data_IF_433177917730
#
_entry.id   IF_433177917730
#
_cell.length_a   1.000
_cell.length_b   1.000
_cell.length_c   1.000
_cell.angle_alpha   90.00
_cell.angle_beta   90.00
_cell.angle_gamma   90.00
#
_symmetry.space_group_name_H-M   'P 1'
#
loop_
_entity.id
_entity.type
_entity.pdbx_description
1 polymer ?
#
# COMPACT_ATOMS: atom_id res chain seq x y z
N UNK A 1 -6.70 10.00 17.17
CA UNK A 1 -6.30 11.05 16.12
C UNK A 1 -7.19 11.79 15.28
N UNK A 2 -7.19 13.27 15.26
CA UNK A 2 -8.33 14.20 14.94
C UNK A 2 -8.10 14.20 13.09
N UNK A 3 -9.31 13.83 12.29
CA UNK A 3 -8.75 14.33 11.15
C UNK A 3 -8.00 15.25 10.36
N UNK A 4 -8.45 16.33 11.33
CA UNK A 4 -7.70 17.85 11.00
C UNK A 4 -6.02 17.72 11.07
N UNK A 5 -5.48 17.27 12.34
CA UNK A 5 -4.23 16.76 12.87
C UNK A 5 -3.44 16.01 11.87
N UNK A 6 -3.73 14.65 11.20
CA UNK A 6 -3.67 14.37 10.03
C UNK A 6 -3.56 15.11 8.94
N UNK A 7 -4.23 15.25 8.47
CA UNK A 7 -4.11 16.26 7.56
C UNK A 7 -3.10 17.35 7.33
N UNK A 8 -2.69 17.69 8.28
CA UNK A 8 -1.75 18.97 8.70
C UNK A 8 -0.32 18.09 8.80
N UNK A 9 -0.19 17.19 9.31
CA UNK A 9 0.72 15.88 9.27
C UNK A 9 1.20 15.85 7.85
N UNK A 10 0.22 15.32 7.30
CA UNK A 10 0.95 15.37 6.01
C UNK A 10 1.43 15.98 4.98
N UNK A 11 0.85 17.39 4.95
CA UNK A 11 0.89 18.87 4.31
C UNK A 11 2.03 19.16 5.39
N UNK A 12 3.13 19.02 6.61
CA UNK A 12 3.87 19.89 6.62
C UNK A 12 5.54 18.59 6.66
N UNK A 13 5.23 17.20 6.97
CA UNK A 13 6.12 16.34 7.02
C UNK A 13 6.59 16.04 5.58
N UNK A 14 8.12 16.54 5.70
CA UNK A 14 8.94 16.22 4.73
C UNK A 14 9.16 14.68 4.07
N UNK A 15 7.99 13.41 4.37
CA UNK A 15 7.95 12.30 4.55
C UNK A 15 7.42 12.35 2.76
N UNK A 16 6.10 13.04 2.97
CA UNK A 16 5.29 12.95 1.64
C UNK A 16 5.84 13.98 0.66
N UNK A 17 6.17 13.47 -0.75
CA UNK A 17 6.02 13.93 -1.70
C UNK A 17 5.60 15.33 -2.30
N UNK A 18 6.00 16.39 -3.06
CA UNK A 18 5.23 17.51 -3.58
C UNK A 18 3.78 17.42 -3.71
N UNK A 19 3.91 16.31 -4.94
CA UNK A 19 2.91 16.60 -5.63
C UNK A 19 0.88 15.91 -4.79
N UNK A 20 1.81 14.97 -3.73
CA UNK A 20 0.86 14.80 -2.59
C UNK A 20 0.42 15.90 -1.90
N UNK A 21 1.61 16.78 -1.91
CA UNK A 21 1.55 18.13 -0.80
C UNK A 21 0.30 19.17 -2.02
N UNK A 22 0.43 19.03 -2.81
CA UNK A 22 -0.18 20.02 -3.64
C UNK A 22 -1.39 19.27 -4.12
N UNK A 23 -2.13 18.15 -4.38
CA UNK A 23 -3.38 17.47 -4.63
C UNK A 23 -3.99 18.07 -3.17
N UNK A 24 -3.48 18.14 -1.64
CA UNK A 24 -3.83 18.19 -0.25
C UNK A 24 -4.09 19.79 -0.58
N UNK A 25 -3.18 20.74 -0.94
CA UNK A 25 -3.49 22.12 -0.58
C UNK A 25 -4.45 22.58 -1.73
N UNK A 26 -5.11 21.82 -2.51
CA UNK A 26 -6.27 21.69 -3.09
C UNK A 26 -7.26 21.52 -2.62
N UNK A 27 -7.34 21.33 -1.95
CA UNK A 27 -8.82 20.71 -1.10
C UNK A 27 -8.74 21.87 0.16
N UNK A 28 -7.52 22.72 0.61
CA UNK A 28 -7.56 22.95 1.97
C UNK A 28 -8.65 23.75 2.41
N UNK A 29 -9.63 24.32 1.65
CA UNK A 29 -11.22 24.98 1.87
C UNK A 29 -12.20 23.79 1.92
N UNK A 30 -11.75 22.76 1.39
CA UNK A 30 -13.31 21.83 1.57
C UNK A 30 -12.74 20.90 2.78
N UNK A 31 -13.42 21.39 4.19
CA UNK A 31 -13.61 20.79 5.07
C UNK A 31 -14.28 18.64 4.75
N UNK A 32 -15.44 19.06 3.86
CA UNK A 32 -15.90 17.55 4.11
C UNK A 32 -15.05 16.78 2.88
N UNK A 33 -13.93 17.31 1.93
CA UNK A 33 -13.10 16.49 1.29
C UNK A 33 -11.46 16.08 2.01
N UNK A 34 -11.34 16.83 3.39
CA UNK A 34 -9.89 16.60 3.92
C UNK A 34 -11.06 15.37 4.70
N UNK A 35 -12.50 15.40 5.91
CA UNK A 35 -12.91 14.65 6.58
C UNK A 35 -12.66 13.26 5.57
N UNK A 36 -13.64 13.31 4.43
CA UNK A 36 -13.76 11.63 3.63
C UNK A 36 -12.18 11.16 3.54
N UNK A 37 -11.21 12.01 3.26
CA UNK A 37 -9.80 11.58 2.99
C UNK A 37 -8.89 11.16 4.32
N UNK A 38 -9.21 11.14 5.77
CA UNK A 38 -8.40 11.24 6.68
C UNK A 38 -9.67 10.76 7.80
N UNK A 39 -10.48 11.47 7.71
CA UNK A 39 -11.19 10.20 9.11
C UNK A 39 -11.10 8.65 9.64
N UNK A 40 -11.02 8.17 8.64
CA UNK A 40 -10.73 6.74 8.77
C UNK A 40 -9.65 6.04 7.84
N UNK A 41 -8.63 4.89 7.81
CA UNK A 41 -7.58 4.14 7.30
C UNK A 41 -8.38 3.73 6.27
N UNK A 42 -7.96 3.14 5.39
CA UNK A 42 -8.89 2.45 3.64
C UNK A 42 -8.93 1.13 4.33
N UNK A 43 -10.38 0.52 4.53
CA UNK A 43 -10.59 -0.68 4.65
C UNK A 43 -10.09 -1.73 3.62
N UNK A 44 -9.20 -2.76 3.97
CA UNK A 44 -8.81 -4.10 3.48
C UNK A 44 -10.36 -4.55 2.77
N UNK A 45 -9.92 -4.62 1.19
CA UNK A 45 -10.94 -5.86 0.23
C UNK A 45 -11.85 -4.45 -0.10
N UNK A 46 -11.63 -3.25 -0.12
CA UNK A 46 -12.38 -2.11 -0.89
C UNK A 46 -11.79 -1.89 -2.19
N UNK A 47 -12.04 -1.39 -2.92
CA UNK A 47 -11.13 -0.68 -4.07
C UNK A 47 -11.43 0.51 -3.49
N UNK A 48 -10.26 1.14 -3.23
CA UNK A 48 -10.02 2.12 -2.47
C UNK A 48 -9.61 3.20 -4.04
N UNK A 49 -10.03 4.33 -3.69
CA UNK A 49 -9.91 5.80 -4.84
C UNK A 49 -8.28 6.45 -5.10
N UNK A 50 -7.91 6.46 -6.09
CA UNK A 50 -6.47 6.87 -5.92
C UNK A 50 -6.14 8.30 -5.89
N UNK A 51 -5.84 8.30 -4.77
CA UNK A 51 -4.98 9.98 -4.49
C UNK A 51 -4.60 10.55 -3.33
N UNK A 52 -4.02 11.17 -2.43
CA UNK A 52 -3.52 11.54 -1.40
C UNK A 52 -4.88 11.06 0.04
N UNK A 53 -4.19 10.69 1.38
CA UNK A 53 -5.14 10.76 1.97
C UNK A 53 -4.94 9.02 2.53
N UNK A 54 -5.34 9.01 3.96
CA UNK A 54 -5.14 7.68 4.86
C UNK A 54 -6.32 6.79 4.40
N UNK A 55 -7.12 7.78 3.67
CA UNK A 55 -8.43 6.82 2.80
C UNK A 55 -9.06 7.12 1.57
N UNK A 56 -7.46 7.00 0.72
CA UNK A 56 -7.00 6.82 -0.67
C UNK A 56 -5.99 5.86 -1.20
N UNK A 57 -6.10 5.23 -2.05
CA UNK A 57 -4.81 4.33 -2.52
C UNK A 57 -3.85 4.79 -3.02
N UNK A 58 -3.00 5.23 -2.67
CA UNK A 58 -1.12 5.48 -2.83
C UNK A 58 -0.64 5.30 -2.25
N UNK A 59 0.63 5.37 -2.39
CA UNK A 59 2.18 4.53 -2.17
C UNK A 59 1.89 4.70 -0.53
N UNK A 60 2.01 5.68 0.26
CA UNK A 60 2.56 5.44 1.76
C UNK A 60 1.18 4.27 2.38
N UNK A 61 -0.12 4.52 1.78
CA UNK A 61 -0.96 3.84 2.37
C UNK A 61 -0.67 1.69 1.73
N UNK A 62 -0.23 1.85 0.29
CA UNK A 62 0.47 0.85 0.39
C UNK A 62 2.09 0.39 0.90
N UNK A 63 2.45 0.91 1.23
CA UNK A 63 3.51 0.93 2.48
C UNK A 63 3.10 0.62 3.95
N UNK A 64 2.44 0.96 4.18
CA UNK A 64 1.60 0.54 5.68
C UNK A 64 1.25 -0.82 5.97
N UNK A 65 0.06 -0.95 4.99
CA UNK A 65 -0.51 -2.40 5.09
C UNK A 65 0.23 -3.01 4.59
N UNK A 66 1.62 -3.36 3.29
CA UNK A 66 2.83 -4.17 3.50
C UNK A 66 3.84 -4.20 4.70
N UNK A 67 3.99 -2.99 5.20
CA UNK A 67 4.99 -2.81 6.60
C UNK A 67 3.81 -4.18 7.54
N UNK A 68 2.42 -4.22 7.82
CA UNK A 68 1.91 -4.51 8.88
C UNK A 68 1.77 -6.59 8.27
N UNK A 69 1.72 -6.27 6.70
CA UNK A 69 1.64 -8.23 6.65
C UNK A 69 3.40 -8.24 6.94
N UNK A 70 4.48 -7.48 6.75
CA UNK A 70 5.97 -8.18 6.96
C UNK A 70 5.82 -8.38 8.56
N UNK A 71 5.65 -6.98 9.09
CA UNK A 71 5.11 -7.50 10.81
C UNK A 71 4.99 -9.10 11.19
N UNK A 72 3.70 -8.96 10.65
CA UNK A 72 3.23 -10.48 11.01
C UNK A 72 4.33 -11.72 10.71
N UNK A 73 4.64 -11.55 9.27
CA UNK A 73 5.43 -12.63 8.85
C UNK A 73 6.75 -12.83 9.68
N UNK A 74 6.90 -11.69 10.01
CA UNK A 74 7.92 -11.89 10.94
C UNK A 74 7.92 -12.37 12.44
N UNK A 75 6.94 -12.22 13.16
CA UNK A 75 6.36 -13.06 14.02
C UNK A 75 6.06 -14.39 14.62
N UNK A 76 5.83 -14.97 12.85
CA UNK A 76 5.45 -16.06 13.24
C UNK A 76 6.71 -16.97 13.25
N UNK A 77 8.16 -16.32 13.28
CA UNK A 77 9.09 -17.19 13.13
C UNK A 77 9.50 -18.00 12.49
N UNK A 78 8.78 -17.95 10.82
CA UNK A 78 9.01 -18.78 9.37
C UNK A 78 10.34 -19.26 8.96
N UNK A 79 10.88 -19.74 8.23
CA UNK A 79 12.22 -19.72 7.53
C UNK A 79 11.22 -19.13 5.86
N UNK A 80 10.11 -19.80 5.58
CA UNK A 80 9.16 -19.28 4.54
C UNK A 80 9.57 -17.66 4.33
N UNK A 81 10.45 -17.04 4.69
CA UNK A 81 10.41 -15.44 4.51
C UNK A 81 10.11 -15.06 2.67
N UNK A 82 8.95 -15.63 1.94
CA UNK A 82 8.63 -15.60 0.55
C UNK A 82 7.08 -14.75 0.03
N UNK A 83 7.03 -14.30 -0.51
CA UNK A 83 5.93 -13.58 -1.02
C UNK A 83 5.31 -13.36 -2.48
N UNK A 84 4.62 -13.69 -2.88
CA UNK A 84 4.40 -13.52 -4.58
C UNK A 84 3.18 -12.20 -4.44
N UNK A 85 3.87 -11.64 -5.73
CA UNK A 85 2.69 -10.42 -6.13
C UNK A 85 2.52 -10.34 -7.35
N UNK A 86 1.29 -9.83 -7.27
CA UNK A 86 0.38 -10.28 -9.13
C UNK A 86 -0.10 -8.55 -9.19
N UNK A 87 -0.38 -8.23 -10.32
CA UNK A 87 -1.11 -6.93 -10.39
C UNK A 87 -1.78 -6.88 -11.65
N UNK A 88 -3.14 -6.39 -11.79
CA UNK A 88 -3.49 -5.97 -12.79
C UNK A 88 -3.77 -4.72 -13.72
N UNK A 89 -4.49 -4.69 -14.74
CA UNK A 89 -4.58 -3.44 -15.61
C UNK A 89 -4.90 -2.00 -15.13
N UNK A 90 -5.00 -2.10 -13.89
CA UNK A 90 -5.69 -0.62 -13.20
C UNK A 90 -4.45 0.10 -13.67
N UNK A 91 -4.89 1.61 -12.99
CA UNK A 91 -3.89 2.72 -13.08
C UNK A 91 -2.85 2.44 -11.81
N UNK A 92 -1.68 2.36 -11.86
CA UNK A 92 -0.74 2.41 -10.35
C UNK A 92 -0.87 1.12 -10.16
N UNK A 93 -1.18 0.20 -10.45
CA UNK A 93 -1.12 -1.28 -10.36
C UNK A 93 0.53 -1.86 -9.86
N UNK A 94 1.17 -2.01 -11.30
CA UNK A 94 2.55 -1.98 -11.30
C UNK A 94 3.05 -0.95 -10.19
N UNK A 95 3.05 0.13 -10.16
CA UNK A 95 3.80 1.08 -9.24
C UNK A 95 3.60 0.63 -7.57
N UNK A 96 2.10 -0.02 -7.35
CA UNK A 96 2.10 -0.22 -5.89
C UNK A 96 2.75 -1.90 -5.62
N UNK A 97 2.62 -2.73 -6.69
CA UNK A 97 3.27 -3.81 -6.53
C UNK A 97 4.71 -3.50 -6.95
N UNK A 98 5.50 -2.84 -6.91
CA UNK A 98 7.18 -2.52 -7.06
C UNK A 98 7.06 -1.88 -5.33
N UNK A 99 6.14 -1.02 -5.23
CA UNK A 99 6.37 -0.37 -3.79
C UNK A 99 5.76 -1.44 -2.99
N UNK A 100 5.41 -2.42 -2.68
CA UNK A 100 4.95 -3.49 -1.89
C UNK A 100 6.25 -4.39 -1.97
N UNK A 101 6.87 -4.87 -2.80
CA UNK A 101 7.96 -5.35 -2.72
C UNK A 101 9.52 -5.18 -2.52
N UNK A 102 9.31 -3.09 -2.49
CA UNK A 102 10.60 -3.16 -1.75
C UNK A 102 10.52 -2.76 -0.35
N UNK A 103 9.14 -2.43 -0.16
CA UNK A 103 8.59 -2.66 1.74
C UNK A 103 9.23 -4.08 2.11
N UNK A 104 8.60 -5.20 1.35
CA UNK A 104 8.92 -6.71 2.22
C UNK A 104 10.51 -6.65 2.19
N UNK A 105 10.93 -6.09 0.91
CA UNK A 105 12.34 -6.86 0.50
C UNK A 105 13.50 -5.83 1.66
N UNK A 106 13.15 -4.49 2.48
CA UNK A 106 13.50 -3.87 2.66
C UNK A 106 13.39 -4.47 4.39
N UNK A 107 12.54 -4.93 4.73
CA UNK A 107 12.04 -6.15 6.17
C UNK A 107 12.83 -7.75 5.53
N UNK A 108 13.95 -7.91 4.76
CA UNK A 108 14.49 -8.72 4.61
C UNK A 108 13.69 -10.10 4.12
N UNK A 109 12.22 -9.89 3.64
CA UNK A 109 11.45 -10.87 2.69
C UNK A 109 11.69 -10.66 1.55
N UNK A 110 11.51 -11.76 0.69
CA UNK A 110 12.60 -12.33 -0.33
C UNK A 110 10.61 -11.68 -1.10
N UNK A 111 10.38 -10.76 -2.22
CA UNK A 111 9.53 -10.45 -3.33
C UNK A 111 9.74 -10.84 -4.27
N UNK A 112 8.52 -11.93 -4.88
CA UNK A 112 8.44 -12.61 -6.37
C UNK A 112 7.65 -11.50 -7.03
N UNK A 113 7.86 -11.07 -7.72
CA UNK A 113 6.67 -9.95 -8.86
C UNK A 113 7.06 -10.31 -10.32
N UNK A 114 5.36 -10.63 -10.98
CA UNK A 114 5.11 -11.19 -12.06
C UNK A 114 5.96 -10.15 -13.00
N UNK A 115 6.32 -10.09 -14.22
CA UNK A 115 6.82 -9.45 -15.27
C UNK A 115 5.66 -8.78 -16.16
N UNK A 116 4.58 -9.82 -15.88
CA UNK A 116 3.29 -8.57 -16.17
C UNK A 116 2.15 -8.85 -15.71
N UNK A 117 1.11 -8.13 -16.03
CA UNK A 117 -0.32 -8.39 -15.52
C UNK A 117 -0.35 -9.81 -15.60
N UNK A 118 -1.77 -10.41 -14.35
CA UNK A 118 -2.00 -11.59 -13.99
C UNK A 118 -3.07 -11.56 -13.26
N UNK A 119 -3.75 -12.54 -13.61
CA UNK A 119 -5.53 -13.05 -12.22
C UNK A 119 -4.90 -13.90 -11.38
N UNK A 120 -5.88 -13.15 -10.48
CA UNK A 120 -5.44 -14.12 -8.82
C UNK A 120 -5.53 -15.55 -9.06
N UNK A 121 -5.64 -16.25 -9.63
CA UNK A 121 -5.70 -17.52 -10.10
C UNK A 121 -3.73 -18.08 -10.14
N UNK A 122 -3.34 -17.58 -10.92
CA UNK A 122 -2.13 -17.61 -10.72
C UNK A 122 -1.21 -17.27 -10.10
N UNK A 123 -1.71 -16.39 -9.02
CA UNK A 123 -1.22 -16.26 -8.21
C UNK A 123 -1.28 -16.85 -7.13
N UNK A 124 -2.15 -17.60 -6.66
CA UNK A 124 -2.30 -18.82 -5.82
C UNK A 124 -1.90 -19.91 -6.63
N UNK A 125 -1.42 -20.01 -7.49
CA UNK A 125 -0.77 -20.89 -8.46
C UNK A 125 1.02 -20.65 -7.29
N UNK A 126 1.31 -19.61 -7.99
CA UNK A 126 2.44 -19.03 -7.26
C UNK A 126 3.31 -18.93 -6.26
N UNK A 127 2.15 -18.60 -5.49
CA UNK A 127 2.07 -19.05 -3.88
C UNK A 127 2.82 -20.50 -3.32
N UNK A 128 1.96 -21.31 -3.93
CA UNK A 128 2.46 -22.76 -3.37
C UNK A 128 3.62 -23.13 -4.75
N UNK A 129 3.67 -22.90 -5.96
CA UNK A 129 4.68 -23.70 -6.73
C UNK A 129 6.16 -22.54 -6.10
N UNK A 130 6.43 -21.29 -5.95
CA UNK A 130 7.42 -20.60 -4.80
C UNK A 130 7.97 -21.61 -3.36
N UNK A 131 6.87 -21.88 -3.03
CA UNK A 131 7.40 -21.94 -1.51
C UNK A 131 6.58 -20.54 -0.65
N UNK A 132 5.95 -19.42 -1.27
CA UNK A 132 5.98 -18.64 -0.84
C UNK A 132 4.35 -18.39 0.66
N UNK A 133 4.91 -17.89 1.77
CA UNK A 133 3.91 -17.75 2.95
C UNK A 133 2.92 -17.07 2.88
N UNK A 134 3.02 -15.68 1.44
CA UNK A 134 1.78 -15.45 1.22
C UNK A 134 1.73 -14.64 -0.48
N UNK A 135 0.58 -14.02 -1.07
CA UNK A 135 0.66 -13.34 -2.26
C UNK A 135 -0.41 -12.26 -1.80
N UNK A 136 0.45 -11.42 -2.70
CA UNK A 136 -0.85 -9.63 -2.51
C UNK A 136 -1.02 -9.46 -3.97
#
# INVERSE_FOLDING_TARGET
MNYKETYQEWLSNPYFDEDTKKELTAIENDENEIKERFYADLAFGTAGIIGAGINRMNIYVVRKATQGLADYILEQGTDKKRVAIAFDSRHMSPEFADEAARTLAANGIKAFIFESLRPTPELSFAVRHLDCIAGI
#
